data_IF_357195787528
#
_entry.id   IF_357195787528
#
_cell.length_a   1.000
_cell.length_b   1.000
_cell.length_c   1.000
_cell.angle_alpha   90.00
_cell.angle_beta   90.00
_cell.angle_gamma   90.00
#
_symmetry.space_group_name_H-M   'P 1'
#
loop_
_entity.id
_entity.type
_entity.pdbx_description
1 polymer ?
#
# COMPACT_ATOMS: atom_id res chain seq x y z
N UNK A 1 -8.54 24.64 0.82
CA UNK A 1 -9.48 24.11 0.67
C UNK A 1 -9.94 23.41 2.29
N UNK A 2 -10.34 24.39 2.95
CA UNK A 2 -10.39 24.17 4.47
C UNK A 2 -12.26 24.47 4.55
N UNK A 3 -12.80 23.27 5.49
CA UNK A 3 -13.81 23.57 6.00
C UNK A 3 -14.79 22.43 6.09
N UNK A 4 -14.49 21.45 4.77
CA UNK A 4 -15.43 20.27 3.76
C UNK A 4 -14.92 19.38 2.90
N UNK A 5 -13.40 18.75 3.69
CA UNK A 5 -13.26 17.57 3.05
C UNK A 5 -14.32 16.54 3.64
N UNK A 6 -15.53 16.69 2.92
CA UNK A 6 -16.84 16.44 2.70
C UNK A 6 -17.24 15.70 3.72
N UNK A 7 -17.97 15.96 4.42
CA UNK A 7 -18.71 14.56 5.67
C UNK A 7 -19.13 13.45 4.78
N UNK A 8 -20.17 13.86 3.50
CA UNK A 8 -19.77 12.71 2.23
C UNK A 8 -19.00 12.02 2.34
N UNK A 9 -17.46 12.23 2.05
CA UNK A 9 -16.26 11.54 1.77
C UNK A 9 -15.48 10.78 2.86
N UNK A 10 -16.02 10.99 4.00
CA UNK A 10 -15.69 10.47 5.62
C UNK A 10 -16.83 9.54 5.51
N UNK A 11 -18.62 9.38 5.50
CA UNK A 11 -19.52 9.06 5.69
C UNK A 11 -18.95 7.93 4.49
N UNK A 12 -18.61 8.28 3.28
CA UNK A 12 -18.53 7.49 2.14
C UNK A 12 -17.35 6.16 2.59
N UNK A 13 -16.09 6.65 2.68
CA UNK A 13 -15.09 6.07 3.25
C UNK A 13 -15.73 4.67 4.41
N UNK A 14 -16.40 5.79 5.60
CA UNK A 14 -16.78 4.87 6.66
C UNK A 14 -17.82 3.68 6.75
N UNK A 15 -18.82 3.76 5.50
CA UNK A 15 -19.62 3.15 4.63
C UNK A 15 -19.26 2.17 3.68
N UNK A 16 -18.42 2.22 3.20
CA UNK A 16 -17.54 1.10 2.02
C UNK A 16 -16.71 0.23 3.16
N UNK A 17 -15.60 0.82 3.83
CA UNK A 17 -15.12 0.17 5.19
C UNK A 17 -16.05 -0.77 5.79
N UNK A 18 -17.47 -0.35 6.42
CA UNK A 18 -17.78 -1.25 6.75
C UNK A 18 -18.76 -2.48 6.09
N UNK A 19 -18.87 -2.45 4.92
CA UNK A 19 -19.39 -2.60 3.83
C UNK A 19 -18.47 -3.98 3.60
N UNK A 20 -17.19 -3.49 3.22
CA UNK A 20 -16.04 -4.63 3.12
C UNK A 20 -15.82 -5.74 4.37
N UNK A 21 -15.79 -4.35 5.33
CA UNK A 21 -16.00 -5.85 6.81
C UNK A 21 -17.23 -6.63 7.13
N UNK A 22 -18.28 -6.23 6.58
CA UNK A 22 -19.31 -6.95 7.10
C UNK A 22 -18.71 -8.70 5.95
N UNK A 23 -18.70 -8.05 4.48
CA UNK A 23 -18.44 -8.94 3.73
C UNK A 23 -17.34 -9.75 3.95
N UNK A 24 -16.23 -9.40 5.06
CA UNK A 24 -14.98 -10.06 5.09
C UNK A 24 -15.79 -11.35 6.44
N UNK A 25 -16.14 -10.50 7.46
CA UNK A 25 -17.23 -11.28 8.18
C UNK A 25 -17.99 -12.62 7.57
N UNK A 26 -18.77 -12.59 6.79
CA UNK A 26 -19.58 -13.17 6.00
C UNK A 26 -18.33 -14.09 5.15
N UNK A 27 -17.39 -13.87 4.44
CA UNK A 27 -16.11 -14.89 4.30
C UNK A 27 -15.66 -15.57 4.95
N UNK A 28 -15.50 -15.70 6.43
CA UNK A 28 -14.67 -15.90 7.36
C UNK A 28 -15.64 -17.33 7.81
N UNK A 29 -17.04 -17.11 8.02
CA UNK A 29 -17.98 -18.01 8.32
C UNK A 29 -18.21 -18.75 7.01
N UNK A 30 -18.66 -18.28 6.19
CA UNK A 30 -18.53 -19.15 5.24
C UNK A 30 -17.69 -20.43 4.42
N UNK A 31 -15.84 -19.77 4.89
CA UNK A 31 -14.66 -20.78 5.09
C UNK A 31 -14.74 -21.54 5.97
N UNK A 32 -15.09 -21.09 7.14
CA UNK A 32 -14.81 -21.82 8.40
C UNK A 32 -16.23 -23.10 8.63
N UNK A 33 -17.32 -22.98 7.80
CA UNK A 33 -18.34 -24.20 7.70
C UNK A 33 -17.88 -24.99 6.41
N UNK A 34 -17.25 -24.92 5.61
CA UNK A 34 -16.30 -25.72 4.48
C UNK A 34 -16.00 -27.06 5.03
N UNK A 35 -16.15 -28.51 4.92
CA UNK A 35 -15.69 -29.35 4.78
C UNK A 35 -14.49 -29.84 5.42
N UNK A 36 -13.96 -28.89 4.36
CA UNK A 36 -12.14 -28.63 4.55
C UNK A 36 -11.64 -27.50 4.73
N UNK A 37 -11.65 -26.94 6.22
CA UNK A 37 -11.14 -25.49 6.81
C UNK A 37 -10.35 -24.90 5.76
N UNK A 38 -10.67 -23.93 4.95
CA UNK A 38 -9.79 -23.35 4.26
C UNK A 38 -8.74 -21.78 5.10
N UNK A 39 -8.48 -22.16 5.96
CA UNK A 39 -7.16 -21.32 6.76
C UNK A 39 -6.75 -20.41 6.18
N UNK A 40 -5.32 -20.44 4.59
CA UNK A 40 -5.16 -19.06 4.35
C UNK A 40 -6.37 -18.21 3.95
N UNK A 41 -7.57 -18.30 3.54
CA UNK A 41 -8.59 -17.55 2.95
C UNK A 41 -8.78 -17.02 4.46
N UNK A 42 -9.46 -17.90 5.74
CA UNK A 42 -9.71 -17.35 6.69
C UNK A 42 -8.42 -16.08 7.25
N UNK A 43 -7.62 -16.59 6.58
CA UNK A 43 -6.26 -15.44 7.49
C UNK A 43 -6.09 -14.17 7.02
N UNK A 44 -6.60 -14.15 5.44
CA UNK A 44 -6.64 -12.97 4.78
C UNK A 44 -7.59 -12.50 4.96
N UNK A 45 -8.84 -12.78 5.21
CA UNK A 45 -10.30 -12.20 5.71
C UNK A 45 -10.51 -11.35 6.64
N UNK A 46 -9.40 -12.06 7.50
CA UNK A 46 -9.27 -11.33 9.26
C UNK A 46 -8.22 -10.15 9.00
N UNK A 47 -7.10 -10.01 8.30
CA UNK A 47 -6.56 -8.85 7.77
C UNK A 47 -7.37 -7.82 7.01
N UNK A 48 -8.21 -8.58 6.26
CA UNK A 48 -9.55 -7.77 5.59
C UNK A 48 -9.97 -6.86 6.53
N UNK A 49 -10.71 -7.67 7.47
CA UNK A 49 -11.08 -7.04 8.29
C UNK A 49 -11.02 -6.06 9.55
N UNK A 50 -9.81 -6.67 10.28
CA UNK A 50 -9.02 -5.25 11.12
C UNK A 50 -8.74 -4.31 10.14
N UNK A 51 -8.46 -4.27 8.69
CA UNK A 51 -8.14 -3.25 8.10
C UNK A 51 -9.51 -2.42 8.10
N UNK A 52 -10.48 -2.93 7.54
CA UNK A 52 -11.58 -2.26 7.66
C UNK A 52 -12.25 -1.48 8.93
N UNK A 53 -11.88 -2.33 9.79
CA UNK A 53 -11.87 -1.22 11.31
C UNK A 53 -11.17 -0.42 11.20
N UNK A 54 -10.09 -0.43 11.30
CA UNK A 54 -9.26 0.41 11.05
C UNK A 54 -9.77 1.50 10.04
N UNK A 55 -10.03 1.31 9.31
CA UNK A 55 -10.83 2.43 8.15
C UNK A 55 -12.05 3.46 8.47
N UNK A 56 -13.08 2.60 9.60
CA UNK A 56 -13.85 3.15 9.93
C UNK A 56 -13.82 4.15 11.18
N UNK A 57 -12.67 3.89 11.54
CA UNK A 57 -12.05 4.37 13.06
C UNK A 57 -11.33 5.71 12.22
N UNK A 58 -10.91 5.17 11.02
CA UNK A 58 -10.08 6.38 10.49
C UNK A 58 -11.05 7.81 9.62
N UNK A 59 -12.35 7.07 9.48
CA UNK A 59 -13.67 8.01 9.19
C UNK A 59 -14.42 8.80 10.14
N UNK A 60 -14.10 8.24 11.76
CA UNK A 60 -14.51 8.68 12.08
C UNK A 60 -13.77 9.74 13.27
N UNK A 61 -12.29 10.21 12.60
CA UNK A 61 -11.21 10.91 12.85
C UNK A 61 -10.85 10.84 13.82
N UNK A 62 -10.72 9.65 14.60
CA UNK A 62 -10.03 8.99 15.68
C UNK A 62 -8.26 9.04 15.55
N UNK A 63 -8.13 9.61 14.35
CA UNK A 63 -6.22 8.99 13.94
C UNK A 63 -5.84 10.73 13.68
N UNK A 64 -5.51 11.31 14.43
CA UNK A 64 -5.11 12.65 13.82
C UNK A 64 -3.92 13.27 13.16
N UNK A 65 -2.78 12.30 12.53
CA UNK A 65 -1.64 12.66 12.38
C UNK A 65 -2.22 11.50 10.27
N UNK A 66 -2.29 12.19 9.52
CA UNK A 66 -1.68 11.48 8.00
C UNK A 66 -3.54 10.58 7.63
N UNK A 67 -4.34 10.99 8.10
CA UNK A 67 -5.26 10.01 7.38
C UNK A 67 -5.49 9.36 6.25
N UNK A 68 -4.96 9.98 5.36
CA UNK A 68 -4.56 9.73 3.81
C UNK A 68 -3.54 8.13 3.68
N UNK A 69 -2.69 8.64 4.57
CA UNK A 69 -1.31 6.97 4.56
C UNK A 69 -2.19 6.02 5.15
N UNK A 70 -3.06 6.48 6.31
CA UNK A 70 -4.00 5.19 7.03
C UNK A 70 -5.04 4.60 5.66
N UNK A 71 -5.90 5.23 4.73
CA UNK A 71 -6.34 4.75 3.79
C UNK A 71 -5.67 4.07 3.25
N UNK A 72 -4.60 4.86 2.55
CA UNK A 72 -3.84 3.64 1.57
C UNK A 72 -3.31 2.87 2.33
N UNK A 73 -3.19 2.68 3.26
CA UNK A 73 -2.41 1.54 3.81
C UNK A 73 -4.19 0.50 3.82
N UNK A 74 -5.18 1.20 4.08
CA UNK A 74 -6.18 0.30 4.25
C UNK A 74 -6.58 -0.24 2.94
N UNK A 75 -6.32 0.77 1.78
CA UNK A 75 -7.29 -0.03 0.23
C UNK A 75 -5.97 -0.96 -0.19
N UNK A 76 -4.21 -0.84 0.49
CA UNK A 76 -3.69 -1.65 0.00
C UNK A 76 -4.07 -3.52 0.40
N UNK A 77 -4.48 -3.51 1.94
CA UNK A 77 -4.69 -4.28 2.65
C UNK A 77 -6.24 -5.17 1.71
N UNK A 78 -7.04 -4.51 1.50
CA UNK A 78 -7.97 -4.59 0.93
C UNK A 78 -8.22 -4.98 -0.98
N UNK A 79 -6.89 -4.68 -1.04
CA UNK A 79 -6.51 -5.37 -2.92
C UNK A 79 -5.62 -6.69 -2.63
N UNK A 80 -4.73 -6.56 -1.63
CA UNK A 80 -3.59 -7.78 -1.63
C UNK A 80 -4.70 -8.92 -0.74
N UNK A 81 -5.41 -8.73 0.09
CA UNK A 81 -6.49 -9.13 0.82
C UNK A 81 -7.06 -10.60 0.21
N UNK A 82 -7.96 -9.30 -0.87
CA UNK A 82 -8.85 -10.09 -2.05
C UNK A 82 -8.33 -10.53 -3.13
N UNK A 83 -7.07 -10.67 -3.38
CA UNK A 83 -6.07 -11.43 -4.59
C UNK A 83 -5.82 -12.35 -4.17
N UNK A 84 -5.23 -12.38 -2.98
CA UNK A 84 -4.45 -13.69 -2.11
C UNK A 84 -5.69 -14.37 -1.52
N UNK A 85 -7.14 -14.11 -1.48
CA UNK A 85 -7.98 -14.59 -0.67
C UNK A 85 -8.78 -15.83 -2.54
N UNK A 86 -9.15 -14.69 -3.34
CA UNK A 86 -8.69 -15.28 -4.76
C UNK A 86 -8.29 -16.41 -5.05
N UNK A 87 -6.50 -16.34 -4.97
CA UNK A 87 -5.46 -17.41 -5.16
C UNK A 87 -5.87 -18.45 -4.25
N UNK A 88 -5.65 -18.27 -3.14
CA UNK A 88 -5.84 -19.24 -2.13
C UNK A 88 -7.27 -20.71 -2.89
N UNK A 89 -8.16 -20.05 -2.62
CA UNK A 89 -9.43 -20.69 -3.28
C UNK A 89 -9.45 -21.32 -4.83
N UNK A 90 -8.32 -20.86 -5.64
CA UNK A 90 -8.25 -21.09 -7.53
C UNK A 90 -9.53 -20.49 -7.59
N UNK A 91 -10.14 -19.22 -7.21
CA UNK A 91 -11.20 -18.40 -7.55
C UNK A 91 -12.61 -19.08 -7.57
N UNK A 92 -13.02 -19.86 -6.67
CA UNK A 92 -13.51 -20.99 -6.34
C UNK A 92 -13.68 -20.93 -4.90
N UNK A 93 -14.84 -21.13 -4.17
CA UNK A 93 -15.52 -21.46 -3.11
C UNK A 93 -16.95 -22.34 -3.40
N UNK A 94 -16.56 -23.18 -2.77
CA UNK A 94 -17.67 -24.95 -3.23
C UNK A 94 -18.14 -24.41 -4.34
N UNK A 95 -18.86 -24.31 -4.86
CA UNK A 95 -19.88 -24.06 -6.28
C UNK A 95 -19.93 -23.07 -6.47
N UNK A 96 -19.30 -21.59 -5.55
CA UNK A 96 -19.71 -19.95 -5.66
C UNK A 96 -18.47 -19.90 -6.43
N UNK A 97 -19.02 -19.01 -7.45
CA UNK A 97 -17.35 -18.64 -8.42
C UNK A 97 -17.10 -17.33 -7.29
N UNK A 98 -16.29 -16.71 -6.92
CA UNK A 98 -15.73 -15.71 -6.46
C UNK A 98 -14.97 -14.71 -7.27
N UNK A 99 -15.11 -14.44 -8.19
CA UNK A 99 -15.15 -13.48 -9.31
C UNK A 99 -15.37 -12.05 -9.06
N UNK A 100 -16.50 -11.81 -8.83
CA UNK A 100 -17.60 -11.02 -8.70
C UNK A 100 -17.06 -10.44 -7.54
N UNK A 101 -16.89 -10.97 -5.82
CA UNK A 101 -16.52 -10.57 -5.15
C UNK A 101 -15.22 -10.33 -5.25
N UNK A 102 -14.10 -10.75 -6.03
CA UNK A 102 -12.67 -10.66 -6.23
C UNK A 102 -12.69 -8.94 -6.72
N UNK A 103 -13.73 -9.13 -7.82
CA UNK A 103 -13.64 -7.11 -8.38
C UNK A 103 -14.30 -6.16 -7.70
N UNK A 104 -15.24 -6.81 -7.11
CA UNK A 104 -15.93 -5.52 -6.25
C UNK A 104 -15.09 -5.17 -4.96
N UNK A 105 -14.30 -5.97 -4.24
CA UNK A 105 -12.94 -5.39 -3.36
C UNK A 105 -11.88 -4.70 -3.79
N UNK A 106 -11.82 -4.76 -5.09
CA UNK A 106 -10.51 -4.34 -5.78
C UNK A 106 -11.14 -3.07 -6.22
N UNK A 107 -12.45 -2.81 -6.84
CA UNK A 107 -12.85 -1.72 -7.34
C UNK A 107 -13.32 -0.79 -5.86
N UNK A 108 -13.40 -1.11 -4.49
CA UNK A 108 -13.41 -0.41 -3.35
C UNK A 108 -11.92 -0.03 -2.99
N UNK A 109 -10.88 -0.29 -3.15
CA UNK A 109 -9.78 -0.50 -3.05
C UNK A 109 -8.97 0.51 -3.70
N UNK A 110 -9.52 0.25 -4.95
CA UNK A 110 -9.23 0.95 -6.02
C UNK A 110 -9.67 2.42 -6.05
N UNK A 111 -11.02 2.53 -5.40
CA UNK A 111 -11.70 3.81 -5.28
C UNK A 111 -10.82 4.73 -3.87
N UNK A 112 -10.25 3.93 -2.83
CA UNK A 112 -9.93 4.58 -1.59
C UNK A 112 -8.35 5.10 -1.75
N UNK A 113 -7.87 3.92 -2.83
CA UNK A 113 -6.46 4.35 -3.36
C UNK A 113 -6.73 5.64 -4.20
N UNK A 114 -7.69 5.65 -5.46
CA UNK A 114 -7.48 7.09 -5.54
C UNK A 114 -7.86 8.16 -4.74
N UNK A 115 -8.58 7.98 -3.38
CA UNK A 115 -9.19 9.15 -3.01
C UNK A 115 -8.52 9.59 -2.11
N UNK A 116 -7.14 9.01 -1.79
CA UNK A 116 -6.27 8.83 -0.69
C UNK A 116 -5.11 9.71 -1.58
N UNK A 117 -4.86 9.32 -2.38
CA UNK A 117 -3.90 10.69 -3.57
C UNK A 117 -4.35 11.17 -4.14
N UNK A 118 -5.77 11.78 -4.56
CA UNK A 118 -6.51 13.19 -4.67
C UNK A 118 -6.25 14.10 -3.24
N UNK A 119 -6.10 13.47 -2.20
CA UNK A 119 -5.87 14.27 -0.99
C UNK A 119 -4.51 14.50 -0.91
N UNK A 120 -3.54 13.96 -1.15
CA UNK A 120 -2.40 14.49 -0.78
C UNK A 120 -1.88 15.30 -2.33
N UNK A 121 -2.62 14.85 -3.55
CA UNK A 121 -2.42 15.63 -4.52
C UNK A 121 -2.85 16.99 -4.17
N UNK A 122 -4.22 17.51 -3.97
CA UNK A 122 -4.68 18.87 -3.78
C UNK A 122 -4.02 19.67 -2.82
N UNK A 123 -3.23 19.30 -1.84
CA UNK A 123 -1.97 20.08 -1.17
C UNK A 123 -0.88 20.63 -2.06
N UNK A 124 -0.01 19.44 -2.28
CA UNK A 124 1.36 20.20 -3.53
C UNK A 124 0.71 19.46 -4.51
N UNK A 125 0.60 19.45 -5.50
CA UNK A 125 0.03 18.87 -6.68
C UNK A 125 1.68 18.81 -7.42
N UNK A 126 2.55 19.45 -7.63
CA UNK A 126 4.05 18.62 -8.14
C UNK A 126 5.20 18.37 -7.70
N UNK A 127 5.43 17.99 -6.52
CA UNK A 127 6.23 17.33 -5.83
C UNK A 127 5.71 15.77 -5.31
N UNK A 128 4.39 15.73 -4.68
CA UNK A 128 3.89 14.64 -4.81
C UNK A 128 3.48 13.80 -5.67
N UNK A 129 2.99 14.66 -7.01
CA UNK A 129 2.69 13.98 -8.11
C UNK A 129 4.06 13.23 -8.84
N UNK A 130 5.25 13.76 -8.96
CA UNK A 130 6.30 13.16 -9.40
C UNK A 130 7.09 11.97 -8.76
N UNK A 131 6.79 11.92 -6.91
CA UNK A 131 7.26 10.85 -6.35
C UNK A 131 6.05 9.81 -6.54
N UNK A 132 4.83 10.30 -6.15
CA UNK A 132 3.58 8.88 -6.43
C UNK A 132 3.74 8.34 -7.73
N UNK A 133 4.22 8.76 -9.14
CA UNK A 133 4.45 8.57 -10.42
C UNK A 133 6.01 7.68 -10.42
N UNK A 134 7.11 8.32 -10.20
CA UNK A 134 8.15 7.19 -9.86
C UNK A 134 7.66 6.01 -8.62
N UNK A 135 7.34 5.96 -7.95
CA UNK A 135 6.37 4.71 -7.22
C UNK A 135 5.83 3.83 -7.94
N UNK A 136 4.90 4.55 -9.00
CA UNK A 136 3.96 3.78 -9.58
C UNK A 136 4.84 3.14 -10.73
N UNK A 137 5.61 3.73 -11.27
CA UNK A 137 7.10 3.26 -12.34
C UNK A 137 7.11 2.40 -11.96
N UNK A 138 7.89 2.38 -10.57
CA UNK A 138 8.93 1.24 -9.99
C UNK A 138 8.25 0.36 -9.61
N UNK A 139 6.70 -0.12 -9.54
CA UNK A 139 5.76 -0.97 -9.86
C UNK A 139 5.96 -1.84 -11.14
N UNK A 140 6.01 -1.40 -12.40
CA UNK A 140 5.94 -1.76 -13.48
C UNK A 140 6.97 -3.03 -13.61
N UNK A 141 8.27 -2.92 -13.24
CA UNK A 141 9.15 -4.12 -13.14
C UNK A 141 8.90 -5.57 -12.40
N UNK A 142 8.10 -4.82 -11.67
CA UNK A 142 7.71 -5.95 -10.25
C UNK A 142 5.99 -6.53 -11.39
N UNK A 143 5.30 -5.89 -12.03
CA UNK A 143 4.15 -6.47 -13.17
C UNK A 143 4.51 -7.56 -13.90
N UNK A 144 5.85 -6.75 -14.65
CA UNK A 144 6.64 -7.64 -16.06
C UNK A 144 6.98 -8.93 -15.47
N UNK A 145 7.61 -8.85 -14.92
CA UNK A 145 8.31 -10.00 -13.64
C UNK A 145 7.91 -10.77 -13.68
N UNK A 146 6.43 -10.84 -12.51
CA UNK A 146 5.22 -11.33 -12.37
C UNK A 146 5.03 -12.11 -13.58
N UNK A 147 4.26 -11.31 -14.32
CA UNK A 147 3.46 -11.80 -16.07
C UNK A 147 4.68 -12.73 -16.74
N UNK A 148 5.73 -12.80 -16.89
CA UNK A 148 6.93 -12.97 -17.58
C UNK A 148 7.44 -14.70 -16.73
N UNK A 149 7.35 -14.06 -15.38
CA UNK A 149 7.55 -15.79 -15.01
C UNK A 149 6.08 -16.58 -15.23
N UNK A 150 4.44 -16.22 -14.98
CA UNK A 150 4.18 -16.54 -15.58
C UNK A 150 4.29 -17.64 -16.91
N UNK A 151 4.47 -17.06 -18.29
CA UNK A 151 4.54 -17.13 -18.89
C UNK A 151 6.08 -18.07 -19.15
N UNK A 152 6.68 -17.98 -18.64
CA UNK A 152 7.84 -19.19 -18.06
C UNK A 152 7.55 -20.38 -17.93
N UNK A 153 6.82 -20.44 -16.62
CA UNK A 153 6.05 -21.29 -16.14
C UNK A 153 5.11 -22.67 -16.78
N UNK A 154 4.91 -21.82 -18.32
CA UNK A 154 4.17 -22.47 -19.09
C UNK A 154 5.17 -23.45 -20.34
N UNK A 155 6.10 -22.91 -20.25
CA UNK A 155 7.23 -23.64 -20.95
C UNK A 155 8.02 -24.94 -20.96
N UNK A 156 8.04 -25.82 -22.17
CA UNK A 156 8.81 -27.27 -21.83
C UNK A 156 10.00 -27.14 -21.58
N UNK A 157 10.44 -25.83 -21.59
CA UNK A 157 11.78 -25.54 -21.00
C UNK A 157 11.73 -25.04 -19.68
N UNK A 158 10.74 -25.12 -18.96
CA UNK A 158 10.56 -24.70 -17.40
C UNK A 158 10.58 -26.29 -17.07
N UNK A 159 10.34 -27.49 -17.75
CA UNK A 159 9.73 -28.51 -17.65
C UNK A 159 11.04 -29.17 -17.40
N UNK A 160 11.77 -29.09 -18.08
CA UNK A 160 13.40 -30.02 -18.36
C UNK A 160 14.49 -29.30 -17.45
N UNK A 161 14.06 -28.14 -17.27
CA UNK A 161 15.21 -27.25 -16.04
C UNK A 161 15.19 -28.31 -14.77
N UNK A 162 16.75 -28.34 -14.35
CA UNK A 162 17.37 -29.31 -13.34
C UNK A 162 16.42 -28.45 -12.04
N UNK A 163 16.17 -29.26 -10.88
CA UNK A 163 15.63 -28.58 -9.53
C UNK A 163 16.58 -27.64 -9.16
N UNK A 164 17.87 -27.49 -9.31
CA UNK A 164 18.61 -26.14 -7.81
C UNK A 164 18.66 -25.46 -9.56
N UNK A 165 18.81 -25.88 -10.51
CA UNK A 165 18.24 -23.79 -11.76
C UNK A 165 17.17 -23.59 -11.24
N UNK A 166 15.91 -24.36 -11.29
CA UNK A 166 14.63 -23.86 -10.66
C UNK A 166 14.88 -22.96 -9.11
N UNK A 167 15.17 -23.48 -8.34
CA UNK A 167 15.13 -23.01 -6.95
C UNK A 167 16.12 -21.54 -7.26
N UNK A 168 17.49 -21.46 -7.76
CA UNK A 168 17.86 -20.57 -7.93
C UNK A 168 17.19 -19.05 -8.79
N UNK A 169 16.30 -19.56 -9.62
CA UNK A 169 15.91 -19.00 -10.72
C UNK A 169 14.52 -18.48 -9.48
N UNK A 170 13.71 -19.12 -8.64
CA UNK A 170 12.75 -18.79 -8.08
C UNK A 170 13.48 -17.60 -6.83
N UNK A 171 14.57 -17.63 -6.33
CA UNK A 171 14.92 -17.15 -5.25
C UNK A 171 15.79 -15.56 -6.05
N UNK A 172 16.34 -15.87 -7.00
CA UNK A 172 16.67 -14.19 -7.86
C UNK A 172 15.29 -13.89 -8.08
N UNK A 173 14.09 -14.59 -8.78
CA UNK A 173 12.91 -13.62 -9.20
C UNK A 173 12.11 -12.82 -8.31
N UNK A 174 12.36 -13.69 -6.97
CA UNK A 174 11.81 -13.05 -5.67
C UNK A 174 12.73 -12.49 -4.92
N UNK A 175 13.94 -12.14 -4.99
CA UNK A 175 14.74 -11.20 -4.58
C UNK A 175 14.48 -9.75 -4.93
N UNK A 176 14.43 -9.92 -6.61
CA UNK A 176 14.06 -8.90 -7.86
C UNK A 176 13.04 -8.11 -7.77
N UNK A 177 11.71 -9.05 -7.44
CA UNK A 177 10.46 -8.65 -7.30
C UNK A 177 10.74 -7.99 -5.88
N UNK A 178 11.06 -8.49 -4.95
CA UNK A 178 11.10 -7.59 -3.35
C UNK A 178 11.58 -6.57 -2.93
N UNK A 179 12.71 -6.22 -3.72
CA UNK A 179 13.47 -5.43 -3.74
C UNK A 179 12.89 -3.78 -4.95
N UNK A 180 11.80 -4.16 -6.22
CA UNK A 180 11.09 -3.42 -7.02
C UNK A 180 9.88 -2.92 -6.00
N UNK A 181 9.60 -3.83 -5.08
CA UNK A 181 8.19 -3.79 -4.31
C UNK A 181 8.67 -2.70 -3.00
N UNK A 182 9.49 -2.78 -2.27
CA UNK A 182 9.80 -1.47 -1.80
C UNK A 182 10.32 -0.42 -1.99
N UNK A 183 11.43 -0.92 -3.03
CA UNK A 183 11.25 0.75 -3.89
C UNK A 183 10.06 1.27 -3.96
N UNK A 184 9.06 0.63 -4.51
CA UNK A 184 7.80 1.03 -5.22
C UNK A 184 7.11 2.02 -3.70
N UNK A 185 6.98 1.17 -2.69
CA UNK A 185 6.23 0.97 -1.14
C UNK A 185 6.87 2.02 -0.72
N UNK A 186 8.22 2.52 -0.65
CA UNK A 186 9.24 3.89 -0.22
C UNK A 186 8.63 4.83 -0.91
N UNK A 187 8.81 5.30 -2.55
CA UNK A 187 8.54 5.99 -3.13
C UNK A 187 6.93 6.96 -2.95
N UNK A 188 6.32 5.80 -3.00
CA UNK A 188 4.65 6.32 -2.38
C UNK A 188 4.69 6.62 -1.18
N UNK A 189 5.20 6.51 -0.06
CA UNK A 189 5.13 6.42 1.48
C UNK A 189 6.15 8.05 1.66
N UNK A 190 6.89 8.15 0.89
CA UNK A 190 7.49 9.39 0.70
C UNK A 190 6.56 10.50 0.03
N UNK A 191 5.87 10.27 -1.45
CA UNK A 191 4.87 11.08 -1.73
C UNK A 191 3.68 12.01 -0.72
N UNK A 192 3.14 10.83 0.15
CA UNK A 192 2.48 11.15 1.30
C UNK A 192 2.76 12.14 1.97
N UNK A 193 4.60 11.42 2.54
CA UNK A 193 5.01 12.35 4.25
C UNK A 193 5.06 14.35 3.42
N UNK A 194 5.53 13.94 2.09
CA UNK A 194 6.05 15.22 1.67
C UNK A 194 4.52 16.59 1.56
N UNK A 195 3.26 15.54 1.67
CA UNK A 195 1.95 16.01 1.56
C UNK A 195 1.45 16.51 3.01
N UNK A 196 1.77 15.84 4.09
CA UNK A 196 1.82 16.23 5.11
C UNK A 196 2.55 17.35 6.21
N UNK A 197 3.80 17.00 5.90
CA UNK A 197 4.82 18.12 6.58
C UNK A 197 4.23 19.46 6.06
N UNK A 198 3.70 19.62 4.53
CA UNK A 198 3.30 21.10 4.02
C UNK A 198 1.92 21.55 4.94
N UNK A 199 0.68 20.47 5.31
CA UNK A 199 -0.17 20.94 5.48
C UNK A 199 0.03 20.93 6.76
N UNK A 200 0.88 20.59 7.79
CA UNK A 200 1.49 21.16 9.25
C UNK A 200 2.16 22.56 8.97
N UNK A 201 3.10 22.63 8.28
CA UNK A 201 3.62 24.26 7.63
C UNK A 201 2.74 24.95 8.15
N UNK A 202 1.21 24.58 7.10
CA UNK A 202 0.01 25.54 6.55
C UNK A 202 -0.56 26.13 8.59
N UNK A 203 -0.80 24.84 8.79
CA UNK A 203 -1.61 25.38 10.17
C UNK A 203 -0.64 26.07 11.38
N UNK A 204 0.35 25.68 11.36
CA UNK A 204 1.24 26.38 12.70
C UNK A 204 1.41 28.09 11.86
N UNK A 205 1.05 28.46 11.31
CA UNK A 205 1.45 29.70 10.68
C UNK A 205 2.62 30.12 10.05
N UNK A 206 3.26 29.08 9.75
CA UNK A 206 5.33 29.02 9.52
C UNK A 206 4.80 29.37 8.18
N UNK A 207 5.68 30.90 8.36
CA UNK A 207 6.21 31.04 7.06
C UNK A 207 7.19 30.45 6.82
N UNK A 208 6.94 29.40 5.28
CA UNK A 208 7.90 28.60 5.11
C UNK A 208 9.34 29.15 5.36
N UNK A 209 9.99 28.51 6.03
CA UNK A 209 11.73 29.63 6.59
C UNK A 209 12.00 29.73 5.08
N UNK A 210 12.42 30.86 4.88
CA UNK A 210 13.06 31.57 3.82
C UNK A 210 14.34 31.05 3.52
N UNK A 211 14.62 30.14 2.70
CA UNK A 211 15.40 29.84 2.28
C UNK A 211 16.56 30.60 1.62
N UNK A 212 16.58 31.94 2.14
CA UNK A 212 16.96 32.80 2.10
C UNK A 212 18.40 32.73 2.92
N UNK A 213 19.14 31.01 3.12
CA UNK A 213 20.00 30.85 3.20
C UNK A 213 21.19 30.78 2.27
N UNK A 214 21.13 32.20 1.49
CA UNK A 214 22.48 32.57 0.87
C UNK A 214 24.31 32.16 1.91
N UNK A 215 24.70 31.41 0.93
CA UNK A 215 26.41 31.33 1.23
C UNK A 215 27.20 32.41 1.78
N UNK A 216 27.40 32.52 3.28
CA UNK A 216 28.73 32.89 3.57
C UNK A 216 28.93 32.34 4.93
N UNK A 217 29.53 31.61 4.98
CA UNK A 217 30.64 30.94 6.36
C UNK A 217 31.48 29.63 6.20
N UNK A 218 32.01 29.69 5.50
CA UNK A 218 33.57 29.51 5.23
C UNK A 218 34.13 29.74 6.35
N UNK A 219 33.89 28.82 7.96
CA UNK A 219 34.72 28.81 9.21
C UNK A 219 35.73 27.61 9.22
N UNK A 220 36.45 28.00 8.65
CA UNK A 220 37.47 26.87 8.59
C UNK A 220 38.23 26.76 9.77
N UNK A 221 38.10 26.18 10.65
CA UNK A 221 38.56 25.16 12.11
C UNK A 221 39.16 24.35 11.73
N UNK A 222 40.53 24.06 11.28
CA UNK A 222 41.67 22.71 11.89
C UNK A 222 41.57 23.07 13.14
N UNK A 223 41.81 22.56 14.43
CA UNK A 223 41.80 22.24 15.38
C UNK A 223 41.77 21.34 15.90
N UNK A 224 42.28 20.01 16.44
CA UNK A 224 43.56 20.06 16.90
C UNK A 224 43.22 18.64 18.23
N UNK A 225 44.03 17.63 17.83
CA UNK A 225 44.22 16.84 19.14
C UNK A 225 43.80 17.15 20.69
N UNK A 226 43.72 15.53 20.75
CA UNK A 226 44.29 15.43 22.38
C UNK A 226 43.09 14.09 22.67
N UNK A 227 43.43 12.81 22.83
CA UNK A 227 44.39 12.38 23.89
C UNK A 227 43.08 12.31 25.23
N UNK A 228 42.72 11.45 25.60
CA UNK A 228 42.53 10.74 27.15
C UNK A 228 41.55 9.74 26.99
N UNK A 229 41.65 8.53 27.34
CA UNK A 229 42.74 7.80 28.66
C UNK A 229 41.72 7.13 29.72
N UNK A 230 42.86 6.01 29.60
CA UNK A 230 41.55 5.28 30.79
C UNK A 230 40.65 4.10 30.40
#
# INVERSE_FOLDING_TARGET
>A
MDIAQSRAFTITIGAVCALVGVSAAVCIAAAALQPKPLWFLMGFELVTLTAAVFGVLLSLGKFKGGPAIGLLCVSACFGVGALLGYVSVNGKLGTFGMKPWFFTREACALVMAIGSASVVLLRQPQPALRALIRGVAMFIPVVVVLAGTRALLNTTLWADASGPMKVAAVVVIFGVVLGFFAASVHYVLKAFAIGDAVGEAMMNGGQPASSDGSSSGAGSSTGSAAAHGA
#
